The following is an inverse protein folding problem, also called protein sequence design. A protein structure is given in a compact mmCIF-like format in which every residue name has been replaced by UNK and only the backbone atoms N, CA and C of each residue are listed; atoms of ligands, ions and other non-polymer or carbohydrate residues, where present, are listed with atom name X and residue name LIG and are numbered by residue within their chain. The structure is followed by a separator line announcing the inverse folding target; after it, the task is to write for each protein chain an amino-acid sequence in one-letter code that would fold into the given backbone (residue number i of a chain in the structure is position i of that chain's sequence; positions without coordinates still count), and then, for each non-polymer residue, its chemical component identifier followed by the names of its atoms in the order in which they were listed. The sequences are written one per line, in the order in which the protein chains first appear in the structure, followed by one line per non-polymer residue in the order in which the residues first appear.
data_IF_998777225884
#
_entry.id   IF_998777225884
#
_cell.length_a   1.000
_cell.length_b   1.000
_cell.length_c   1.000
_cell.angle_alpha   90.00
_cell.angle_beta   90.00
_cell.angle_gamma   90.00
#
_symmetry.space_group_name_H-M   'P 1'
#
loop_
_entity.id
_entity.type
_entity.pdbx_description
1 polymer ?
#
# COMPACT_ATOMS: atom_id res chain seq x y z
N UNK A 1 0.64 26.82 13.23
CA UNK A 1 1.25 27.34 12.15
C UNK A 1 2.61 27.51 12.15
N UNK A 2 3.10 27.77 13.08
CA UNK A 2 5.35 27.75 13.12
C UNK A 2 5.42 26.26 13.25
N UNK A 3 4.85 25.68 14.36
CA UNK A 3 4.94 24.55 14.98
C UNK A 3 5.08 23.48 13.64
N UNK A 4 3.93 23.42 12.54
CA UNK A 4 3.31 22.35 11.54
C UNK A 4 4.68 22.77 10.36
N UNK A 5 4.82 24.15 10.36
CA UNK A 5 5.75 24.65 8.83
C UNK A 5 6.95 23.57 9.41
N UNK A 6 7.78 23.54 10.89
CA UNK A 6 8.97 22.91 11.31
C UNK A 6 9.10 21.61 11.12
N UNK A 7 7.57 20.76 11.12
CA UNK A 7 7.29 19.31 11.23
C UNK A 7 7.50 19.10 9.49
N UNK A 8 7.05 19.85 8.74
CA UNK A 8 6.87 19.71 6.91
C UNK A 8 8.31 19.98 6.79
N UNK A 9 9.22 21.07 7.28
CA UNK A 9 10.65 20.92 6.49
C UNK A 9 11.32 20.07 7.29
N UNK A 10 11.16 19.32 8.27
CA UNK A 10 11.57 17.99 8.62
C UNK A 10 11.67 16.76 8.31
N UNK A 11 10.64 16.52 8.03
CA UNK A 11 10.03 15.38 6.92
C UNK A 11 10.58 15.49 5.88
N UNK A 12 10.23 16.26 5.43
CA UNK A 12 11.34 16.79 3.75
C UNK A 12 12.65 17.06 3.65
N UNK A 13 13.44 17.25 5.02
CA UNK A 13 14.63 17.33 5.37
C UNK A 13 15.12 15.47 5.24
N UNK A 14 14.13 14.89 5.88
CA UNK A 14 14.79 13.51 6.45
C UNK A 14 14.95 12.49 4.72
N UNK A 15 15.91 11.86 5.54
CA UNK A 15 16.01 10.67 3.81
C UNK A 15 14.90 9.93 4.34
N UNK A 16 14.29 9.63 2.47
CA UNK A 16 13.22 9.15 2.34
C UNK A 16 13.87 7.51 1.67
N UNK A 17 13.34 6.40 2.83
CA UNK A 17 13.23 5.02 2.38
C UNK A 17 12.35 4.38 2.06
N UNK A 18 12.55 3.17 1.33
CA UNK A 18 10.94 1.98 1.07
C UNK A 18 10.61 1.58 2.35
N UNK A 19 9.91 1.27 2.57
CA UNK A 19 9.38 1.08 4.02
C UNK A 19 8.82 -0.24 3.80
N UNK A 20 10.02 -1.29 4.22
CA UNK A 20 9.35 -2.63 3.71
C UNK A 20 8.09 -3.30 5.23
N UNK A 21 7.29 -4.01 4.68
CA UNK A 21 6.00 -4.29 5.32
C UNK A 21 5.41 -5.48 4.98
N UNK A 22 4.60 -6.18 6.28
CA UNK A 22 3.69 -7.84 5.37
C UNK A 22 2.62 -7.03 5.86
N UNK A 23 1.64 -8.17 5.02
CA UNK A 23 0.08 -8.27 5.65
C UNK A 23 -0.05 -8.54 6.99
N UNK A 24 -0.55 -7.56 8.21
CA UNK A 24 -1.30 -7.66 9.23
C UNK A 24 -2.17 -8.51 9.40
N UNK A 25 -3.39 -7.80 8.50
CA UNK A 25 -4.51 -8.32 8.74
C UNK A 25 -5.26 -7.74 7.53
N UNK A 26 -6.89 -8.59 7.33
CA UNK A 26 -7.57 -7.74 6.22
C UNK A 26 -8.88 -8.85 6.00
N UNK A 27 -10.03 -7.96 5.74
CA UNK A 27 -10.98 -8.30 5.64
C UNK A 27 -12.01 -9.36 4.95
N UNK A 28 -11.26 -9.75 3.87
CA UNK A 28 -11.32 -11.04 2.97
C UNK A 28 -10.51 -11.13 1.57
N UNK A 29 -10.44 -11.74 1.22
CA UNK A 29 -10.11 -11.87 -0.37
C UNK A 29 -10.67 -12.71 -1.23
N UNK A 30 -11.12 -12.38 -2.91
CA UNK A 30 -11.93 -13.36 -3.55
C UNK A 30 -10.67 -14.10 -4.09
N UNK A 31 -10.86 -15.53 -4.61
CA UNK A 31 -10.18 -16.48 -5.30
C UNK A 31 -8.81 -16.19 -4.77
N UNK A 32 -8.16 -16.42 -5.87
CA UNK A 32 -6.65 -16.13 -5.33
C UNK A 32 -5.71 -15.00 -5.87
N UNK A 33 -6.68 -13.76 -5.61
CA UNK A 33 -7.08 -12.54 -5.31
C UNK A 33 -6.03 -12.12 -4.04
N UNK A 34 -4.93 -12.82 -3.44
CA UNK A 34 -4.72 -12.92 -2.43
C UNK A 34 -3.85 -11.31 -1.49
N UNK A 35 -4.79 -10.55 -0.46
CA UNK A 35 -3.58 -9.32 -0.31
C UNK A 35 -2.04 -9.31 0.07
N UNK A 36 -1.18 -10.46 0.06
CA UNK A 36 0.54 -10.65 -0.03
C UNK A 36 0.68 -9.91 -1.77
N UNK A 37 -0.77 -10.16 -2.69
CA UNK A 37 0.02 -9.91 -3.96
C UNK A 37 0.17 -8.03 -4.18
N UNK A 38 -0.24 -7.28 -3.42
CA UNK A 38 -0.16 -5.98 -3.44
C UNK A 38 1.52 -5.72 -3.48
N UNK A 39 2.60 -6.53 -2.40
CA UNK A 39 3.92 -6.66 -1.97
C UNK A 39 4.70 -6.34 -3.35
N UNK A 40 3.94 -6.77 -4.94
CA UNK A 40 4.56 -6.92 -6.36
C UNK A 40 3.95 -6.21 -7.24
N UNK A 41 4.86 -5.57 -7.76
CA UNK A 41 4.63 -4.72 -8.89
C UNK A 41 5.05 -5.29 -10.47
N UNK A 42 3.58 -5.99 -10.55
CA UNK A 42 3.88 -6.90 -11.56
C UNK A 42 2.22 -6.32 -12.90
N UNK A 43 2.68 -4.94 -13.27
CA UNK A 43 1.42 -4.34 -13.61
C UNK A 43 0.95 -5.18 -15.26
N UNK A 44 1.61 -5.96 -15.75
CA UNK A 44 0.98 -6.74 -16.76
C UNK A 44 0.25 -7.80 -16.36
N UNK A 45 0.57 -8.48 -15.55
CA UNK A 45 -0.03 -9.91 -14.53
C UNK A 45 -1.66 -9.32 -14.03
N UNK A 46 -3.00 -9.54 -14.65
CA UNK A 46 -4.06 -9.52 -14.18
C UNK A 46 -4.31 -9.91 -12.51
N UNK A 47 -4.10 -11.14 -12.32
CA UNK A 47 -3.38 -11.57 -10.88
C UNK A 47 -2.96 -11.08 -9.79
N UNK A 48 -1.81 -10.01 -10.28
CA UNK A 48 -0.84 -9.23 -9.25
C UNK A 48 -1.92 -8.05 -8.67
N UNK A 49 -2.61 -8.62 -7.84
CA UNK A 49 -3.62 -7.79 -6.99
C UNK A 49 -4.45 -8.55 -5.78
N UNK A 50 -4.55 -7.66 -4.71
CA UNK A 50 -5.37 -7.91 -3.83
C UNK A 50 -7.28 -7.63 -4.44
N UNK A 51 -7.89 -8.64 -4.08
CA UNK A 51 -9.49 -7.90 -4.46
C UNK A 51 -10.26 -8.75 -3.36
N UNK A 52 -11.28 -7.98 -2.42
CA UNK A 52 -12.03 -8.51 -1.57
C UNK A 52 -13.01 -9.46 -1.95
N UNK A 53 -13.72 -10.25 -1.12
CA UNK A 53 -14.83 -10.94 -1.15
C UNK A 53 -16.02 -10.44 -1.22
N UNK A 54 -16.30 -9.04 -1.03
CA UNK A 54 -17.39 -8.16 -0.61
C UNK A 54 -16.80 -6.57 -1.79
N UNK A 55 -18.53 -5.79 -1.80
CA UNK A 55 -18.36 -4.68 -2.35
C UNK A 55 -18.81 -3.69 -1.15
N UNK A 56 -19.10 -4.19 0.24
CA UNK A 56 -19.24 -3.26 1.47
C UNK A 56 -18.18 -2.10 1.63
N UNK A 57 -18.85 -1.55 2.39
CA UNK A 57 -17.76 -0.58 2.86
C UNK A 57 -16.50 -1.06 4.61
N UNK A 58 -17.05 -2.09 4.89
CA UNK A 58 -15.92 -3.20 6.15
C UNK A 58 -14.89 -3.32 5.12
N UNK A 59 -14.72 -3.59 3.96
CA UNK A 59 -13.58 -4.13 3.11
C UNK A 59 -12.08 -3.19 3.49
N UNK A 60 -11.25 -3.94 4.07
CA UNK A 60 -9.57 -3.28 4.25
C UNK A 60 -8.47 -4.27 4.37
N UNK A 61 -7.59 -3.35 4.16
CA UNK A 61 -5.98 -4.26 4.26
C UNK A 61 -5.12 -3.46 5.09
N UNK A 62 -4.87 -4.30 6.39
CA UNK A 62 -3.92 -3.36 7.08
C UNK A 62 -2.39 -3.76 6.99
N UNK A 63 -1.28 -2.88 6.94
CA UNK A 63 0.12 -3.70 6.76
C UNK A 63 0.54 -3.27 8.20
N UNK A 64 1.72 -4.18 8.57
CA UNK A 64 2.78 -3.97 9.61
C UNK A 64 4.19 -4.13 9.26
N UNK A 65 4.23 -2.82 9.80
CA UNK A 65 5.74 -2.24 9.31
C UNK A 65 6.94 -2.95 10.18
N UNK A 66 7.59 -3.04 9.87
CA UNK A 66 8.79 -4.31 10.62
C UNK A 66 9.72 -3.34 12.13
N UNK A 67 9.29 -1.80 11.75
CA UNK A 67 9.71 -0.72 13.03
C UNK A 67 8.52 0.17 12.62
N UNK A 68 8.57 0.95 14.23
CA UNK A 68 8.13 2.45 13.97
C UNK A 68 8.53 3.19 12.74
N UNK A 69 7.79 3.80 12.42
CA UNK A 69 8.08 4.89 11.50
C UNK A 69 7.32 6.07 11.25
N UNK A 70 8.02 7.21 10.49
CA UNK A 70 6.86 8.08 10.07
C UNK A 70 6.35 7.81 8.37
N UNK A 71 5.46 7.73 8.47
CA UNK A 71 4.77 6.93 6.84
C UNK A 71 4.67 8.51 6.15
N UNK A 72 5.01 8.28 5.20
CA UNK A 72 4.99 10.47 4.07
C UNK A 72 4.12 10.00 3.06
N UNK A 73 4.31 8.76 2.43
CA UNK A 73 3.85 8.25 0.99
C UNK A 73 2.95 7.20 1.49
N UNK A 74 2.23 7.08 0.23
CA UNK A 74 1.66 5.48 -0.04
C UNK A 74 1.60 5.62 -1.65
N UNK A 75 1.85 4.63 -2.36
CA UNK A 75 1.70 4.71 -3.84
C UNK A 75 0.86 3.30 -3.93
N UNK A 76 0.42 3.56 -5.13
CA UNK A 76 -0.91 2.37 -5.31
C UNK A 76 -0.19 2.21 -7.09
N UNK A 77 0.20 0.64 -7.18
CA UNK A 77 0.40 0.28 -8.28
C UNK A 77 -0.99 0.34 -9.73
N UNK A 78 -0.49 0.36 -10.78
CA UNK A 78 -1.65 -0.13 -11.56
C UNK A 78 -1.91 -1.17 -12.57
N UNK A 79 -2.90 -2.11 -13.12
CA UNK A 79 -2.47 -2.72 -13.87
C UNK A 79 -2.71 -1.96 -15.04
N UNK A 80 -1.50 -2.58 -16.20
CA UNK A 80 -1.67 -2.47 -17.33
C UNK A 80 -2.39 -3.61 -18.58
N UNK A 81 -3.08 -2.89 -19.34
CA UNK A 81 -3.85 -3.44 -20.47
C UNK A 81 -3.58 -3.17 -21.62
N UNK A 82 -2.39 -4.10 -21.99
CA UNK A 82 -1.83 -3.65 -23.62
C UNK A 82 -3.06 -3.35 -24.85
N UNK A 83 -3.04 -2.47 -25.02
CA UNK A 83 -4.00 -2.18 -26.34
C UNK A 83 -3.54 -3.11 -27.37
N UNK A 84 -4.39 -3.95 -27.93
CA UNK A 84 -3.99 -4.69 -29.31
C UNK A 84 -4.08 -3.59 -30.65
#
# INVERSE_FOLDING_TARGET
MKEEYTLQLAIKAAPQETLQYSIYNYSSHSGSYYPQNIAMNSPTEQSSRWSSGSHDQSQYVTLKLEKPVVACQILFGKFHRRKF
#
